data_IF_445577600441
#
_entry.id   IF_445577600441
#
_cell.length_a   1.000
_cell.length_b   1.000
_cell.length_c   1.000
_cell.angle_alpha   90.00
_cell.angle_beta   90.00
_cell.angle_gamma   90.00
#
_symmetry.space_group_name_H-M   'P 1'
#
loop_
_entity.id
_entity.type
_entity.pdbx_description
1 polymer ?
#
# COMPACT_ATOMS: atom_id res chain seq x y z
N UNK A 1 11.77 -9.56 -6.41
CA UNK A 1 11.18 -8.34 -6.55
C UNK A 1 11.40 -7.40 -5.93
N UNK A 2 12.30 -8.10 -4.12
CA UNK A 2 12.96 -7.14 -3.11
C UNK A 2 13.67 -5.93 -3.65
N UNK A 3 14.65 -6.17 -4.32
CA UNK A 3 15.81 -5.00 -4.59
C UNK A 3 15.43 -4.26 -6.09
N UNK A 4 14.18 -4.96 -6.52
CA UNK A 4 14.04 -3.84 -7.59
C UNK A 4 12.67 -2.79 -7.20
N UNK A 5 11.97 -3.08 -6.06
CA UNK A 5 11.04 -2.65 -5.12
C UNK A 5 11.94 -1.25 -4.54
N UNK A 6 13.25 -1.84 -3.89
CA UNK A 6 13.82 -1.08 -3.21
C UNK A 6 14.70 0.01 -3.85
N UNK A 7 15.57 -0.41 -5.32
CA UNK A 7 15.55 0.86 -6.54
C UNK A 7 14.26 1.71 -7.13
N UNK A 8 12.98 0.92 -6.89
CA UNK A 8 12.06 2.06 -7.26
C UNK A 8 12.07 3.03 -6.54
N UNK A 9 11.49 2.87 -5.19
CA UNK A 9 10.98 3.75 -4.63
C UNK A 9 12.88 5.18 -3.77
N UNK A 10 13.59 3.98 -4.28
CA UNK A 10 14.85 5.25 -3.93
C UNK A 10 14.77 6.41 -5.03
N UNK A 11 14.62 5.29 -6.28
CA UNK A 11 14.80 6.56 -7.80
C UNK A 11 13.67 7.15 -7.89
N UNK A 12 12.38 6.92 -7.14
CA UNK A 12 11.41 7.89 -6.95
C UNK A 12 11.62 9.08 -6.05
N UNK A 13 12.08 8.69 -4.90
CA UNK A 13 12.83 9.46 -3.71
C UNK A 13 13.47 10.66 -4.78
N UNK A 14 14.81 10.05 -5.62
CA UNK A 14 15.60 11.05 -6.01
C UNK A 14 14.99 11.74 -7.37
N UNK A 15 14.51 11.32 -8.12
CA UNK A 15 13.28 12.07 -8.68
C UNK A 15 12.81 12.89 -8.66
N UNK A 16 11.76 12.50 -7.35
CA UNK A 16 11.54 14.02 -6.82
C UNK A 16 12.51 15.31 -6.38
N UNK A 17 12.91 14.93 -5.45
CA UNK A 17 14.19 15.78 -5.61
C UNK A 17 14.74 16.44 -6.16
N UNK A 18 15.06 15.79 -7.68
CA UNK A 18 15.67 16.39 -8.44
C UNK A 18 14.96 17.35 -9.16
N UNK A 19 13.36 17.40 -9.39
CA UNK A 19 12.27 17.67 -9.73
C UNK A 19 11.53 18.69 -8.96
N UNK A 20 11.63 18.77 -7.91
CA UNK A 20 11.00 19.86 -6.82
C UNK A 20 12.06 20.87 -6.08
N UNK A 21 11.80 22.22 -6.12
CA UNK A 21 12.62 23.14 -5.57
C UNK A 21 12.32 22.63 -3.70
N UNK A 22 12.97 23.71 -3.06
CA UNK A 22 12.70 23.19 -1.28
C UNK A 22 11.53 23.81 -0.73
N UNK A 23 11.24 24.62 -1.56
CA UNK A 23 9.52 25.18 -1.60
C UNK A 23 8.55 24.26 -2.14
N UNK A 24 8.41 23.61 -2.75
CA UNK A 24 7.57 22.75 -3.44
C UNK A 24 8.01 21.27 -3.39
N UNK A 25 8.77 20.65 -3.29
CA UNK A 25 9.02 19.15 -2.53
C UNK A 25 7.73 18.57 -1.60
N UNK A 26 7.49 19.45 -0.71
CA UNK A 26 6.43 18.90 0.00
C UNK A 26 5.29 18.64 -0.46
N UNK A 27 4.68 19.25 -1.28
CA UNK A 27 3.44 19.48 -2.00
C UNK A 27 3.43 18.32 -3.26
N UNK A 28 4.49 17.86 -3.65
CA UNK A 28 4.69 17.33 -5.14
C UNK A 28 4.63 15.71 -4.16
N UNK A 29 5.51 15.39 -3.28
CA UNK A 29 5.48 14.21 -2.48
C UNK A 29 4.49 14.40 -1.95
N UNK A 30 3.34 14.97 -1.38
CA UNK A 30 1.97 15.00 -1.59
C UNK A 30 1.04 13.88 -2.33
N UNK A 31 1.19 14.93 -3.53
CA UNK A 31 0.65 14.83 -4.86
C UNK A 31 0.99 13.36 -5.15
N UNK A 32 2.07 12.70 -5.26
CA UNK A 32 3.02 11.40 -5.27
C UNK A 32 2.12 10.39 -4.50
N UNK A 33 1.98 10.69 -3.33
CA UNK A 33 1.40 9.53 -2.26
C UNK A 33 -0.12 9.93 -2.76
N UNK A 34 -0.96 10.95 -2.91
CA UNK A 34 -2.20 10.92 -3.13
C UNK A 34 -2.08 10.20 -4.48
N UNK A 35 -1.56 9.94 -5.67
CA UNK A 35 -1.54 9.11 -6.63
C UNK A 35 -1.63 7.94 -6.19
N UNK A 36 -0.85 7.61 -5.72
CA UNK A 36 -0.33 6.26 -5.18
C UNK A 36 -1.69 5.33 -4.41
N UNK A 37 -2.03 5.74 -3.13
CA UNK A 37 -3.44 5.91 -2.61
C UNK A 37 -4.83 5.68 -3.46
N UNK A 38 -4.81 6.45 -4.23
CA UNK A 38 -5.76 6.37 -5.23
C UNK A 38 -5.48 5.21 -6.31
N UNK A 39 -4.38 4.79 -7.08
CA UNK A 39 -4.17 3.59 -7.26
C UNK A 39 -4.83 1.98 -6.52
N UNK A 40 -4.85 2.11 -4.73
CA UNK A 40 -5.06 1.26 -4.30
C UNK A 40 -6.67 1.36 -4.08
N UNK A 41 -7.16 2.30 -4.36
CA UNK A 41 -9.00 2.37 -4.25
C UNK A 41 -9.42 1.56 -5.99
N UNK A 42 -8.55 2.49 -6.54
CA UNK A 42 -8.79 1.54 -7.82
C UNK A 42 -8.83 -0.35 -8.05
N UNK A 43 -7.64 -0.33 -7.38
CA UNK A 43 -7.82 -2.05 -7.01
C UNK A 43 -8.48 -3.04 -6.21
N UNK A 44 -9.67 -1.99 -5.66
CA UNK A 44 -10.52 -2.43 -4.79
C UNK A 44 -11.69 -2.64 -5.32
N UNK A 45 -11.79 -1.89 -6.57
CA UNK A 45 -12.97 -1.33 -7.55
C UNK A 45 -12.74 -2.59 -8.81
N UNK A 46 -11.54 -2.60 -9.02
CA UNK A 46 -11.03 -3.68 -10.06
C UNK A 46 -11.89 -5.23 -9.26
N UNK A 47 -11.09 -5.63 -8.44
CA UNK A 47 -11.60 -6.63 -7.70
C UNK A 47 -12.88 -6.84 -7.35
N UNK A 48 -14.18 -6.19 -7.13
CA UNK A 48 -15.27 -5.54 -6.79
C UNK A 48 -15.73 -6.59 -7.99
N UNK A 49 -15.18 -5.81 -8.96
CA UNK A 49 -15.94 -6.58 -10.21
C UNK A 49 -15.79 -7.62 -10.78
N UNK A 50 -14.52 -8.16 -10.43
CA UNK A 50 -14.12 -9.45 -10.68
C UNK A 50 -15.65 -10.22 -9.95
N UNK A 51 -14.96 -9.89 -9.01
CA UNK A 51 -16.74 -10.52 -7.75
C UNK A 51 -17.58 -10.50 -8.18
N UNK A 52 -18.03 -9.60 -8.56
CA UNK A 52 -19.81 -9.36 -9.26
C UNK A 52 -19.76 -10.06 -10.55
N UNK A 53 -18.64 -10.69 -11.58
CA UNK A 53 -18.91 -11.14 -12.59
C UNK A 53 -18.73 -12.61 -12.35
N UNK A 54 -18.19 -13.10 -11.22
CA UNK A 54 -18.42 -14.28 -10.42
C UNK A 54 -19.64 -14.68 -9.92
N UNK A 55 -20.33 -13.89 -9.82
CA UNK A 55 -21.26 -14.42 -9.42
C UNK A 55 -22.73 -14.05 -10.23
N UNK A 56 -22.45 -13.88 -11.52
CA UNK A 56 -22.84 -13.72 -12.97
C UNK A 56 -22.57 -15.32 -13.33
N UNK A 57 -21.68 -15.78 -12.98
CA UNK A 57 -21.24 -17.01 -13.67
C UNK A 57 -21.94 -18.10 -12.70
N UNK A 58 -21.63 -18.46 -11.57
CA UNK A 58 -22.31 -19.28 -10.62
C UNK A 58 -23.64 -19.09 -10.40
N UNK A 59 -24.63 -17.98 -11.05
CA UNK A 59 -25.99 -18.35 -10.85
C UNK A 59 -26.32 -18.96 -12.46
N UNK A 60 -25.27 -19.56 -13.42
CA UNK A 60 -25.58 -20.07 -14.26
C UNK A 60 -25.34 -21.62 -14.22
N UNK A 61 -24.07 -22.03 -13.28
CA UNK A 61 -23.58 -23.22 -13.23
C UNK A 61 -24.34 -23.84 -11.95
N UNK A 62 -24.80 -23.50 -11.29
CA UNK A 62 -25.06 -24.35 -9.99
C UNK A 62 -26.45 -24.53 -10.13
N UNK A 63 -27.51 -24.74 -11.43
CA UNK A 63 -28.64 -25.49 -11.88
C UNK A 63 -27.67 -26.69 -11.90
N UNK A 64 -26.63 -27.41 -12.17
CA UNK A 64 -26.31 -28.77 -12.38
C UNK A 64 -25.11 -28.87 -10.92
N UNK A 65 -25.61 -29.69 -10.20
CA UNK A 65 -24.24 -30.10 -9.14
C UNK A 65 -24.45 -29.57 -8.10
N UNK A 66 -25.36 -30.15 -6.65
CA UNK A 66 -25.47 -30.17 -5.61
C UNK A 66 -24.76 -31.21 -5.27
N UNK A 67 -23.40 -31.03 -4.71
CA UNK A 67 -22.88 -31.89 -3.63
C UNK A 67 -21.82 -31.29 -2.71
N UNK A 68 -21.79 -31.44 -1.01
CA UNK A 68 -21.55 -30.54 -0.07
C UNK A 68 -19.53 -31.13 -0.39
N UNK A 69 -18.36 -29.92 -0.01
CA UNK A 69 -17.36 -30.11 0.45
C UNK A 69 -17.08 -28.85 0.86
N UNK A 70 -15.91 -28.78 1.84
CA UNK A 70 -15.57 -27.10 2.61
C UNK A 70 -15.14 -25.92 1.55
N UNK A 71 -15.89 -25.38 1.58
CA UNK A 71 -16.06 -23.80 0.64
C UNK A 71 -14.22 -23.08 1.14
N UNK A 72 -13.36 -23.59 0.71
CA UNK A 72 -12.35 -22.69 0.59
C UNK A 72 -12.36 -22.38 -1.01
N UNK A 73 -11.15 -21.08 -0.72
CA UNK A 73 -11.51 -20.10 -1.90
C UNK A 73 -10.57 -20.74 -3.43
N UNK A 74 -11.22 -21.68 -4.13
CA UNK A 74 -10.67 -21.93 -5.76
C UNK A 74 -10.74 -21.01 -6.58
N UNK A 75 -9.83 -20.48 -6.84
CA UNK A 75 -9.55 -19.70 -8.38
C UNK A 75 -9.61 -20.30 -9.22
N UNK A 76 -10.51 -20.35 -10.52
CA UNK A 76 -10.61 -21.00 -11.67
C UNK A 76 -9.34 -20.54 -12.38
N UNK A 77 -9.02 -21.30 -13.10
CA UNK A 77 -7.78 -20.65 -14.27
C UNK A 77 -8.15 -19.69 -14.87
N UNK A 78 -9.19 -19.85 -15.42
CA UNK A 78 -9.34 -18.35 -15.98
C UNK A 78 -9.35 -16.96 -15.54
N UNK A 79 -10.05 -17.03 -14.07
CA UNK A 79 -10.14 -15.72 -13.20
C UNK A 79 -8.23 -15.26 -13.21
N UNK A 80 -7.52 -15.87 -12.97
CA UNK A 80 -6.45 -15.97 -12.92
C UNK A 80 -5.90 -15.18 -13.96
N UNK A 81 -5.60 -16.04 -15.24
CA UNK A 81 -5.27 -15.69 -16.75
C UNK A 81 -6.09 -14.15 -16.23
N UNK A 82 -7.39 -13.67 -16.17
CA UNK A 82 -7.94 -12.17 -16.63
C UNK A 82 -7.09 -11.08 -15.90
N UNK A 83 -7.20 -11.16 -14.40
CA UNK A 83 -6.37 -10.96 -13.56
C UNK A 83 -4.43 -10.54 -13.70
N UNK A 84 -4.29 -11.39 -14.12
CA UNK A 84 -2.38 -11.27 -14.86
C UNK A 84 -2.57 -10.47 -15.93
N UNK A 85 -3.49 -10.95 -16.64
CA UNK A 85 -3.48 -10.26 -17.91
C UNK A 85 -3.61 -8.70 -17.99
N UNK A 86 -4.47 -8.59 -17.02
CA UNK A 86 -5.25 -6.96 -16.81
C UNK A 86 -3.94 -6.06 -16.25
N UNK A 87 -3.17 -6.97 -15.30
CA UNK A 87 -1.97 -6.35 -14.67
C UNK A 87 -0.78 -6.46 -15.09
N UNK A 88 -0.48 -7.53 -16.20
CA UNK A 88 0.30 -7.08 -17.39
C UNK A 88 0.23 -5.64 -18.74
N UNK A 89 -0.98 -5.86 -18.82
CA UNK A 89 -1.11 -5.02 -19.70
C UNK A 89 -1.03 -3.07 -18.93
N UNK A 90 -1.62 -3.39 -17.97
CA UNK A 90 -1.75 -1.96 -17.32
C UNK A 90 -0.05 -1.87 -16.81
N UNK A 91 0.82 -2.30 -16.44
CA UNK A 91 2.12 -2.92 -15.94
C UNK A 91 3.22 -2.29 -17.25
N UNK A 92 2.96 -2.93 -18.66
CA UNK A 92 3.29 -2.15 -19.53
C UNK A 92 2.99 -1.00 -20.15
N UNK A 93 1.64 -0.49 -20.09
CA UNK A 93 1.21 0.87 -20.65
C UNK A 93 2.12 1.50 -19.70
N UNK A 94 2.28 1.76 -18.58
CA UNK A 94 3.24 2.58 -17.55
C UNK A 94 4.24 2.47 -17.94
N UNK A 95 5.44 1.40 -18.41
CA UNK A 95 6.65 1.52 -18.76
C UNK A 95 6.81 2.12 -19.87
N UNK A 96 5.39 1.91 -20.59
CA UNK A 96 5.47 2.90 -22.08
C UNK A 96 5.68 4.56 -21.76
N UNK A 97 4.66 5.13 -21.15
CA UNK A 97 4.34 6.07 -19.97
C UNK A 97 5.54 6.65 -20.01
N UNK A 98 6.04 5.88 -19.04
CA UNK A 98 7.29 6.53 -17.96
C UNK A 98 8.65 6.35 -19.17
N UNK A 99 8.81 5.78 -20.32
CA UNK A 99 9.51 5.84 -21.37
C UNK A 99 9.11 6.67 -22.50
N UNK A 100 8.39 7.28 -22.38
CA UNK A 100 7.87 8.08 -23.08
C UNK A 100 7.45 9.77 -22.55
N UNK A 101 7.99 9.91 -21.27
CA UNK A 101 7.49 11.00 -20.78
C UNK A 101 9.63 11.57 -20.88
N UNK A 102 9.27 12.99 -21.37
CA UNK A 102 10.14 13.82 -21.87
C UNK A 102 10.76 14.26 -20.16
N UNK A 103 12.05 14.03 -20.17
CA UNK A 103 12.67 14.44 -19.19
C UNK A 103 13.23 16.14 -18.56
N UNK A 104 12.55 16.70 -18.52
CA UNK A 104 12.40 18.57 -18.56
C UNK A 104 13.90 18.62 -17.13
N UNK A 105 14.63 18.98 -17.51
CA UNK A 105 15.73 19.57 -16.73
C UNK A 105 15.11 20.84 -16.14
N UNK A 106 15.18 20.99 -14.47
CA UNK A 106 14.86 22.39 -14.59
C UNK A 106 16.26 23.27 -14.43
N UNK A 107 15.93 24.43 -14.65
CA UNK A 107 16.71 25.18 -15.01
C UNK A 107 18.05 25.33 -13.80
N UNK A 108 19.11 24.81 -13.88
CA UNK A 108 20.71 24.80 -12.83
C UNK A 108 20.60 25.66 -11.74
N UNK A 109 19.99 26.75 -11.27
CA UNK A 109 20.21 27.17 -10.56
C UNK A 109 19.83 26.66 -9.17
N UNK A 110 18.57 26.16 -9.13
CA UNK A 110 17.57 25.60 -7.83
C UNK A 110 18.01 24.28 -7.32
N UNK A 111 18.75 23.04 -8.24
CA UNK A 111 18.86 22.18 -8.01
C UNK A 111 19.30 21.66 -6.48
N UNK A 112 18.93 20.60 -6.19
CA UNK A 112 19.93 20.39 -4.80
C UNK A 112 21.42 19.45 -5.13
N UNK A 113 22.05 19.85 -4.52
CA UNK A 113 23.81 19.78 -4.49
C UNK A 113 23.84 18.47 -6.29
N UNK A 114 24.18 19.74 -7.04
CA UNK A 114 24.97 18.45 -8.23
C UNK A 114 25.71 17.14 -7.69
N UNK A 115 25.18 15.89 -8.00
CA UNK A 115 25.95 14.59 -7.85
C UNK A 115 26.87 14.63 -8.57
N UNK A 116 27.74 15.08 -8.09
CA UNK A 116 29.20 14.97 -8.22
C UNK A 116 29.33 13.72 -9.08
N UNK A 117 29.83 13.20 -10.25
CA UNK A 117 30.49 11.67 -11.15
C UNK A 117 31.42 11.14 -10.42
N UNK A 118 31.33 11.13 -9.33
CA UNK A 118 32.10 10.20 -8.86
C UNK A 118 31.56 8.71 -8.85
N UNK A 119 33.11 7.98 -8.96
CA UNK A 119 33.54 6.74 -9.16
C UNK A 119 32.27 5.80 -7.80
N UNK A 120 31.54 4.58 -8.66
CA UNK A 120 30.84 3.65 -7.82
C UNK A 120 31.50 3.70 -6.45
N UNK A 121 32.73 3.18 -6.39
CA UNK A 121 33.26 3.03 -4.95
C UNK A 121 33.81 4.32 -3.91
N UNK A 122 33.59 5.76 -4.21
CA UNK A 122 33.34 6.29 -3.36
C UNK A 122 31.97 7.07 -3.16
N UNK A 123 31.25 6.68 -4.38
CA UNK A 123 30.01 6.93 -3.90
C UNK A 123 29.24 5.70 -2.99
N UNK A 124 30.24 4.47 -2.81
CA UNK A 124 29.70 3.49 -1.40
C UNK A 124 30.10 3.45 -0.29
N UNK A 125 31.88 4.15 -0.67
CA UNK A 125 31.79 4.60 0.93
C UNK A 125 31.14 5.63 1.27
N UNK A 126 30.99 6.86 0.43
CA UNK A 126 30.10 7.84 0.89
C UNK A 126 28.92 7.82 1.79
N UNK A 127 28.50 6.35 0.53
CA UNK A 127 26.96 5.81 1.36
C UNK A 127 26.74 5.33 2.74
N UNK A 128 28.09 4.28 2.75
CA UNK A 128 28.57 3.90 4.15
C UNK A 128 28.85 4.69 5.43
N UNK A 129 29.55 5.68 5.24
CA UNK A 129 29.64 7.13 5.97
C UNK A 129 28.40 7.96 6.41
N UNK A 130 28.04 8.19 5.40
CA UNK A 130 26.67 9.04 6.15
C UNK A 130 25.68 7.53 6.23
N UNK A 131 25.68 6.89 6.36
CA UNK A 131 24.79 5.33 7.26
C UNK A 131 25.59 5.13 8.56
N UNK A 132 26.41 5.69 8.85
CA UNK A 132 27.44 5.76 10.44
C UNK A 132 26.84 6.58 11.00
N UNK A 133 25.94 7.83 10.36
CA UNK A 133 25.87 9.18 10.93
C UNK A 133 24.81 8.62 12.45
N UNK A 134 24.53 9.35 13.51
CA UNK A 134 24.08 9.01 14.49
C UNK A 134 22.31 9.22 14.53
N UNK A 135 22.70 10.51 13.67
CA UNK A 135 20.94 10.46 12.99
C UNK A 135 20.37 9.63 11.65
N UNK A 136 21.09 9.32 10.95
CA UNK A 136 20.67 8.61 10.46
C UNK A 136 20.30 7.03 10.36
N UNK A 137 21.13 6.42 11.65
CA UNK A 137 20.70 5.52 12.63
C UNK A 137 19.67 5.58 13.41
N UNK A 138 19.12 6.43 14.19
CA UNK A 138 18.32 6.53 14.76
C UNK A 138 16.94 6.82 13.73
N UNK A 139 17.03 7.19 12.55
CA UNK A 139 15.98 7.22 11.48
C UNK A 139 15.73 6.02 11.39
N UNK A 140 16.39 5.12 11.14
CA UNK A 140 16.90 3.77 10.14
C UNK A 140 16.00 2.47 11.34
N UNK A 141 16.15 3.03 12.58
CA UNK A 141 15.34 2.06 13.63
C UNK A 141 13.56 2.39 12.94
N UNK A 142 13.68 3.81 13.19
CA UNK A 142 12.36 3.64 12.66
C UNK A 142 11.63 3.82 11.40
N UNK A 143 12.31 3.53 10.50
CA UNK A 143 12.01 2.74 9.25
C UNK A 143 12.01 1.48 8.66
N UNK A 144 12.68 0.08 10.13
CA UNK A 144 12.22 -0.55 9.83
C UNK A 144 10.84 -1.29 10.78
N UNK A 145 10.59 -0.33 11.82
CA UNK A 145 9.48 0.09 12.67
C UNK A 145 8.13 0.10 11.54
N UNK A 146 8.29 1.43 10.82
CA UNK A 146 7.43 1.36 9.98
C UNK A 146 7.37 0.29 8.92
N UNK A 147 8.52 -0.11 8.73
CA UNK A 147 8.13 -1.67 7.23
C UNK A 147 7.84 -2.58 8.12
N UNK A 148 7.47 -2.49 9.20
CA UNK A 148 6.89 -4.07 9.88
C UNK A 148 5.35 -3.62 9.95
N UNK A 149 5.34 -2.02 10.13
CA UNK A 149 3.40 -1.61 10.13
C UNK A 149 3.49 -1.80 8.91
N UNK A 150 3.79 -1.16 7.95
CA UNK A 150 2.95 -1.27 7.00
C UNK A 150 2.87 -3.28 6.14
N UNK A 151 4.43 -3.98 6.45
CA UNK A 151 4.26 -5.48 6.15
C UNK A 151 3.24 -6.12 6.39
N UNK A 152 2.77 -6.20 8.00
CA UNK A 152 1.47 -6.13 8.70
C UNK A 152 0.14 -5.78 8.09
N UNK A 153 -0.10 -4.85 7.63
CA UNK A 153 -1.33 -3.60 6.97
C UNK A 153 -1.23 -4.47 5.72
N UNK A 154 -0.57 -4.69 5.05
CA UNK A 154 -0.38 -4.99 3.19
C UNK A 154 -0.82 -6.39 3.11
N UNK A 155 -0.12 -7.08 4.21
CA UNK A 155 0.51 -8.62 4.03
C UNK A 155 -0.48 -8.86 4.87
N UNK A 156 0.09 -9.60 6.84
CA UNK A 156 -0.91 -10.48 7.07
C UNK A 156 -2.68 -9.90 7.52
N UNK A 157 -2.74 -8.86 7.47
CA UNK A 157 -4.33 -8.31 7.80
C UNK A 157 -5.08 -8.82 6.82
N UNK A 158 -5.05 -8.69 5.43
CA UNK A 158 -5.47 -9.27 4.38
C UNK A 158 -5.77 -10.75 4.52
N UNK A 159 -4.86 -11.65 4.91
CA UNK A 159 -4.86 -13.08 4.74
C UNK A 159 -6.02 -13.34 5.93
N UNK A 160 -6.16 -13.01 6.67
CA UNK A 160 -7.13 -13.16 7.83
C UNK A 160 -8.57 -13.12 7.44
N UNK A 161 -8.78 -12.20 6.28
CA UNK A 161 -9.95 -12.56 5.90
C UNK A 161 -9.92 -13.33 4.65
N UNK A 162 -8.66 -13.89 4.49
CA UNK A 162 -9.26 -15.02 3.41
C UNK A 162 -8.81 -16.59 4.21
N UNK A 163 -8.34 -16.37 4.82
CA UNK A 163 -8.40 -17.80 5.61
C UNK A 163 -9.47 -18.06 7.37
N UNK A 164 -10.18 -17.15 7.63
CA UNK A 164 -10.90 -17.14 8.32
C UNK A 164 -12.54 -17.72 7.82
N UNK A 165 -13.38 -18.96 7.85
CA UNK A 165 -14.49 -19.48 7.20
C UNK A 165 -15.45 -18.43 7.52
N UNK A 166 -15.83 -17.99 8.65
CA UNK A 166 -16.78 -17.17 9.22
C UNK A 166 -17.09 -15.77 7.98
N UNK A 167 -15.67 -15.49 7.66
CA UNK A 167 -15.79 -14.47 7.21
C UNK A 167 -15.67 -14.32 5.09
N UNK A 168 -15.12 -15.97 4.99
CA UNK A 168 -15.41 -16.04 3.63
C UNK A 168 -16.53 -16.26 2.88
N UNK A 169 -17.13 -16.04 3.90
CA UNK A 169 -18.88 -16.75 3.49
C UNK A 169 -19.34 -15.28 2.28
N UNK A 170 -18.59 -14.14 3.10
CA UNK A 170 -18.59 -12.72 2.54
C UNK A 170 -17.58 -12.59 1.60
N UNK A 171 -18.09 -12.61 0.25
CA UNK A 171 -17.10 -12.88 -1.08
C UNK A 171 -16.46 -11.18 -1.14
N UNK A 172 -17.52 -10.26 -0.42
CA UNK A 172 -16.96 -8.99 -1.05
C UNK A 172 -16.22 -8.28 -0.18
N UNK A 173 -15.85 -8.93 0.87
CA UNK A 173 -14.86 -8.41 2.07
C UNK A 173 -13.36 -8.00 2.05
N UNK A 174 -12.82 -8.63 0.70
CA UNK A 174 -11.48 -8.14 0.60
C UNK A 174 -11.66 -7.30 -0.06
N UNK A 175 -12.45 -6.76 -0.97
CA UNK A 175 -13.00 -5.68 -1.77
C UNK A 175 -13.19 -4.62 -0.91
N UNK A 176 -14.16 -4.60 -0.62
CA UNK A 176 -14.74 -3.45 1.02
C UNK A 176 -13.40 -3.19 1.74
N UNK A 177 -12.54 -4.09 1.93
CA UNK A 177 -11.36 -3.51 2.51
C UNK A 177 -10.51 -2.65 2.28
N UNK A 178 -9.91 -3.08 0.43
CA UNK A 178 -9.38 -2.35 0.09
C UNK A 178 -9.76 -0.92 -0.41
N UNK A 179 -11.52 -1.11 -0.62
CA UNK A 179 -12.38 0.25 -0.70
C UNK A 179 -12.03 1.20 -0.05
N UNK A 180 -12.23 0.56 1.30
CA UNK A 180 -12.17 1.43 2.56
C UNK A 180 -11.09 2.12 2.93
N UNK A 181 -10.00 1.09 2.99
CA UNK A 181 -8.76 1.70 2.78
C UNK A 181 -8.21 2.64 2.25
N UNK A 182 -8.60 2.48 0.69
CA UNK A 182 -8.15 3.61 -0.50
C UNK A 182 -9.14 4.70 0.30
N UNK A 183 -10.45 5.02 0.34
CA UNK A 183 -11.12 5.82 0.68
C UNK A 183 -10.42 5.98 2.58
N UNK A 184 -9.99 5.72 3.07
CA UNK A 184 -9.59 6.41 4.69
C UNK A 184 -8.10 7.11 4.18
N UNK A 185 -7.71 6.69 3.31
CA UNK A 185 -6.41 7.14 2.59
C UNK A 185 -6.70 9.10 1.93
N UNK A 186 -7.65 8.81 1.28
CA UNK A 186 -8.58 9.88 0.85
C UNK A 186 -8.56 11.63 2.08
N UNK A 187 -9.46 10.67 2.63
CA UNK A 187 -9.90 11.42 4.39
C UNK A 187 -9.02 11.73 4.90
N UNK A 188 -7.60 11.28 4.82
CA UNK A 188 -6.54 11.29 5.29
C UNK A 188 -5.70 12.16 5.06
N UNK A 189 -5.38 12.43 3.75
CA UNK A 189 -4.81 13.11 2.92
C UNK A 189 -5.80 14.91 2.92
N UNK A 190 -6.86 14.84 2.98
CA UNK A 190 -7.64 15.76 2.73
C UNK A 190 -7.55 16.24 4.16
N UNK A 191 -7.34 15.38 5.35
CA UNK A 191 -7.44 16.23 6.57
C UNK A 191 -6.41 17.08 6.90
N UNK A 192 -5.10 16.27 6.77
CA UNK A 192 -3.50 16.59 6.74
C UNK A 192 -3.78 18.40 5.92
N UNK A 193 -4.12 18.20 4.68
CA UNK A 193 -4.11 19.27 3.94
C UNK A 193 -5.04 20.14 4.39
N UNK A 194 -6.28 20.38 5.19
CA UNK A 194 -6.86 21.16 5.89
C UNK A 194 -6.01 22.05 6.95
N UNK A 195 -5.73 21.27 7.89
CA UNK A 195 -4.93 21.95 9.15
C UNK A 195 -3.86 22.03 8.71
N UNK A 196 -3.05 21.63 8.34
CA UNK A 196 -1.69 22.10 6.94
C UNK A 196 -2.34 23.74 6.78
N UNK A 197 -3.13 23.82 6.29
CA UNK A 197 -3.48 25.38 5.84
C UNK A 197 -3.96 25.96 6.61
N UNK A 198 -4.00 25.88 8.33
CA UNK A 198 -4.84 26.32 9.01
C UNK A 198 -3.77 26.92 10.63
N UNK A 199 -2.89 25.46 10.46
CA UNK A 199 -1.69 26.00 11.45
C UNK A 199 0.03 25.79 10.84
N UNK A 200 0.74 26.41 11.05
CA UNK A 200 2.21 26.48 10.75
C UNK A 200 2.29 25.52 11.48
N UNK A 201 3.49 24.38 10.95
CA UNK A 201 4.04 23.30 11.77
C UNK A 201 3.25 21.97 11.90
N UNK A 202 2.12 22.20 11.38
CA UNK A 202 1.00 20.83 11.84
C UNK A 202 1.74 19.63 10.93
N UNK A 203 2.21 20.24 9.72
CA UNK A 203 2.65 18.44 9.11
C UNK A 203 3.87 17.82 9.42
N UNK A 204 4.37 18.12 10.58
CA UNK A 204 5.01 16.90 11.18
C UNK A 204 5.26 16.29 12.36
N UNK A 205 4.99 17.76 13.60
CA UNK A 205 4.81 16.70 15.13
C UNK A 205 3.43 16.20 15.23
N UNK A 206 2.06 17.18 14.73
CA UNK A 206 0.51 16.90 14.85
C UNK A 206 0.16 15.97 14.62
N UNK A 207 0.77 15.77 13.16
CA UNK A 207 0.63 14.55 12.28
C UNK A 207 0.92 12.92 12.77
N UNK A 208 2.28 12.89 13.20
CA UNK A 208 2.76 12.12 14.11
C UNK A 208 2.16 11.36 14.94
N UNK A 209 1.54 12.39 15.69
CA UNK A 209 0.46 11.71 17.31
C UNK A 209 -0.34 11.56 16.62
N UNK A 210 -1.42 12.16 16.13
CA UNK A 210 -2.27 11.33 15.41
C UNK A 210 -2.53 9.77 14.81
N UNK A 211 -1.17 9.93 13.87
CA UNK A 211 -0.63 8.48 13.32
C UNK A 211 -0.62 7.40 14.14
N UNK A 212 -0.14 7.80 15.54
CA UNK A 212 0.44 6.64 17.03
C UNK A 212 -0.80 6.94 17.70
N UNK A 213 -1.90 7.47 17.51
CA UNK A 213 -3.14 7.24 18.18
C UNK A 213 -4.13 6.43 17.37
N UNK A 214 -3.96 6.69 16.07
CA UNK A 214 -4.79 6.01 14.95
C UNK A 214 -4.22 4.51 15.25
N UNK A 215 -2.95 4.35 15.04
CA UNK A 215 -2.09 2.68 14.86
C UNK A 215 -2.48 2.54 16.12
N UNK A 216 -2.44 2.98 17.52
CA UNK A 216 -3.10 1.75 18.69
C UNK A 216 -4.33 1.54 18.73
N UNK A 217 -4.77 2.56 18.11
CA UNK A 217 -6.50 2.31 18.56
C UNK A 217 -6.40 0.59 16.83
N UNK A 218 -6.05 0.89 15.67
CA UNK A 218 -6.15 0.38 14.63
C UNK A 218 -5.39 -1.83 15.48
N UNK A 219 -4.37 -1.50 16.05
CA UNK A 219 -3.99 -2.70 16.72
C UNK A 219 -4.27 -3.36 17.73
N UNK A 220 -5.25 -2.38 18.51
CA UNK A 220 -6.49 -2.44 19.39
C UNK A 220 -7.78 -3.42 18.83
N UNK A 221 -7.94 -2.73 17.55
CA UNK A 221 -9.45 -3.34 17.12
C UNK A 221 -8.46 -4.73 16.49
N UNK A 222 -7.82 -4.76 15.34
CA UNK A 222 -7.21 -5.92 15.64
C UNK A 222 -6.99 -6.98 16.41
N UNK A 223 -6.94 -6.64 17.58
CA UNK A 223 -6.56 -8.01 18.57
C UNK A 223 -7.98 -8.06 19.21
N UNK A 224 -9.12 -7.28 18.94
CA UNK A 224 -10.39 -7.75 19.28
C UNK A 224 -11.23 -8.18 18.26
N UNK A 225 -10.77 -7.51 17.07
CA UNK A 225 -11.52 -8.79 15.80
C UNK A 225 -10.83 -10.34 15.44
N UNK A 226 -9.59 -10.30 15.63
CA UNK A 226 -9.42 -11.36 14.99
C UNK A 226 -8.86 -12.28 16.38
N UNK A 227 -9.21 -13.55 16.17
CA UNK A 227 -9.17 -14.90 17.07
C UNK A 227 -7.75 -15.03 16.52
N UNK A 228 -6.52 -15.36 17.91
CA UNK A 228 -5.19 -15.86 17.92
C UNK A 228 -4.46 -16.36 17.26
N UNK A 229 -5.24 -16.96 16.59
CA UNK A 229 -4.52 -18.42 14.94
C UNK A 229 -4.86 -17.71 13.91
N UNK A 230 -5.53 -17.05 13.61
CA UNK A 230 -6.54 -16.57 12.16
C UNK A 230 -5.40 -16.22 10.89
N UNK A 231 -4.23 -15.84 11.22
CA UNK A 231 -2.97 -15.66 9.97
C UNK A 231 -2.41 -16.98 9.65
N UNK A 232 -2.66 -18.11 10.74
CA UNK A 232 -1.46 -19.49 10.39
C UNK A 232 -2.29 -20.59 10.10
N UNK A 233 -3.44 -20.70 10.71
CA UNK A 233 -3.92 -21.88 10.21
C UNK A 233 -5.68 -21.64 9.63
N UNK A 234 -6.17 -22.56 9.35
CA UNK A 234 -7.72 -22.12 8.63
C UNK A 234 -8.42 -22.98 10.26
N UNK A 235 -9.15 -22.11 10.49
CA UNK A 235 -9.62 -22.08 12.27
C UNK A 235 -11.52 -21.81 11.69
N UNK A 236 -11.99 -23.14 12.72
CA UNK A 236 -13.27 -22.92 12.96
C UNK A 236 -14.15 -22.53 14.38
N UNK A 237 -13.11 -21.50 14.86
CA UNK A 237 -13.25 -21.16 15.87
C UNK A 237 -13.97 -19.54 15.81
N UNK A 238 -14.67 -19.15 16.96
CA UNK A 238 -15.93 -17.59 16.72
C UNK A 238 -14.30 -16.55 17.18
N UNK A 239 -14.74 -15.47 16.68
CA UNK A 239 -14.26 -14.11 17.33
C UNK A 239 -14.24 -14.14 18.76
N UNK A 240 -13.02 -13.41 19.69
CA UNK A 240 -13.10 -13.38 20.88
C UNK A 240 -14.37 -13.04 21.91
N UNK A 241 -14.53 -11.89 21.17
CA UNK A 241 -15.45 -10.57 21.91
C UNK A 241 -16.69 -10.06 20.91
N UNK A 242 -16.57 -10.15 19.74
CA UNK A 242 -17.46 -9.01 18.64
C UNK A 242 -17.80 -9.81 17.36
N UNK A 243 -19.05 -10.46 17.60
CA UNK A 243 -19.65 -11.19 16.59
C UNK A 243 -20.36 -10.73 15.42
N UNK A 244 -19.93 -11.08 13.64
CA UNK A 244 -20.68 -9.55 12.90
C UNK A 244 -21.82 -10.60 13.02
N UNK A 245 -22.88 -9.79 12.79
CA UNK A 245 -24.68 -9.79 12.55
C UNK A 245 -24.09 -10.13 11.47
#
# INVERSE_FOLDING_TARGET
MGIGFALYYSGQGLYMSEHSTKSTIARNSALVSAITNCSMLNGGIAMFIIFTLRKGSVEVGDAMESTMAPHYRDFQDSEIYIIYGVLLTFSLASNIIFAATPTKKTSDEEEFEKIDKATLRSQLANLLDTAKEPRMILLSVFFVFYGYHISYWLGAYPTTFAFTKMLSTNVYLPAFYCFMVGLGSVIAGGYITFFDSRFPNFGLIPTMITDIILSIMMYGLTLVSTSNLSTIQTIDDESMLIKPS
#
